data_IF_925854478790
#
_entry.id   IF_925854478790
#
_cell.length_a   1.000
_cell.length_b   1.000
_cell.length_c   1.000
_cell.angle_alpha   90.00
_cell.angle_beta   90.00
_cell.angle_gamma   90.00
#
_symmetry.space_group_name_H-M   'P 1'
#
loop_
_entity.id
_entity.type
_entity.pdbx_description
1 polymer ?
#
# COMPACT_ATOMS: atom_id res chain seq x y z
N UNK A 1 -3.20 40.45 -2.03
CA UNK A 1 -3.69 39.37 -1.23
C UNK A 1 -2.48 38.09 -0.96
N UNK A 2 -1.98 37.36 -0.03
CA UNK A 2 -0.96 36.48 -0.60
C UNK A 2 -2.22 34.90 -0.04
N UNK A 3 -2.25 34.75 -1.19
CA UNK A 3 -2.68 33.03 -0.96
C UNK A 3 -2.04 32.33 -0.17
N UNK A 4 -2.31 32.51 1.04
CA UNK A 4 -2.02 30.93 2.15
C UNK A 4 -1.82 29.65 1.54
N UNK A 5 -0.78 29.62 0.93
CA UNK A 5 -0.31 28.67 0.69
C UNK A 5 -0.71 27.15 1.92
N UNK A 6 -1.89 26.66 1.69
CA UNK A 6 -2.33 25.85 2.34
C UNK A 6 -1.14 24.71 2.31
N UNK A 7 -0.39 24.45 3.50
CA UNK A 7 0.69 23.63 3.34
C UNK A 7 0.37 21.79 3.63
N UNK A 8 0.31 21.80 2.34
CA UNK A 8 0.10 20.63 2.02
C UNK A 8 0.97 19.48 2.73
N UNK A 9 0.53 18.43 3.75
CA UNK A 9 1.57 18.00 4.17
C UNK A 9 1.51 16.61 3.39
N UNK A 10 3.26 15.76 3.63
CA UNK A 10 2.85 14.69 2.71
C UNK A 10 3.78 13.85 3.87
N UNK A 11 3.49 12.64 3.22
CA UNK A 11 3.05 11.42 4.37
C UNK A 11 4.32 9.90 3.27
N UNK A 12 4.51 9.46 4.39
CA UNK A 12 4.94 8.11 4.14
C UNK A 12 4.17 7.61 2.57
N UNK A 13 2.86 7.19 2.75
CA UNK A 13 2.11 6.76 1.33
C UNK A 13 2.39 7.55 0.43
N UNK A 14 2.87 9.35 0.29
CA UNK A 14 2.61 10.08 -0.73
C UNK A 14 4.21 9.53 -1.25
N UNK A 15 4.91 9.09 -0.73
CA UNK A 15 6.84 8.93 -0.52
C UNK A 15 6.54 7.46 -1.75
N UNK A 16 5.56 6.47 -1.22
CA UNK A 16 5.57 5.42 -1.97
C UNK A 16 4.89 5.18 -3.20
N UNK A 17 4.20 6.26 -3.30
CA UNK A 17 3.27 6.78 -4.52
C UNK A 17 3.93 6.97 -5.75
N UNK A 18 5.33 8.23 -5.17
CA UNK A 18 6.12 9.10 -6.22
C UNK A 18 6.92 7.79 -6.15
N UNK A 19 7.54 6.93 -5.64
CA UNK A 19 8.20 5.94 -5.96
C UNK A 19 7.83 4.97 -6.70
N UNK A 20 6.96 4.66 -6.57
CA UNK A 20 6.30 3.67 -7.96
C UNK A 20 6.17 4.26 -9.13
N UNK A 21 5.73 5.48 -9.18
CA UNK A 21 5.26 6.51 -10.23
C UNK A 21 7.25 6.62 -11.40
N UNK A 22 8.23 6.89 -10.04
CA UNK A 22 9.30 6.86 -10.73
C UNK A 22 9.75 5.77 -11.16
N UNK A 23 9.88 4.66 -10.53
CA UNK A 23 10.16 3.41 -11.07
C UNK A 23 9.45 3.05 -12.11
N UNK A 24 8.28 2.91 -12.41
CA UNK A 24 7.44 3.22 -13.84
C UNK A 24 7.93 3.92 -15.23
N UNK A 25 8.35 5.14 -14.78
CA UNK A 25 9.14 6.18 -15.63
C UNK A 25 10.52 5.27 -15.90
N UNK A 26 11.28 5.03 -15.24
CA UNK A 26 12.92 4.44 -15.41
C UNK A 26 13.00 3.14 -15.85
N UNK A 27 11.59 1.90 -16.27
CA UNK A 27 11.36 1.25 -16.80
C UNK A 27 10.68 1.03 -17.94
N UNK A 28 10.75 2.25 -18.19
CA UNK A 28 9.54 2.57 -19.49
C UNK A 28 8.38 1.31 -20.47
N UNK A 29 8.36 0.66 -19.59
CA UNK A 29 7.36 -0.25 -19.92
C UNK A 29 6.79 -0.85 -18.87
N UNK A 30 7.16 -0.51 -17.52
CA UNK A 30 6.21 -1.32 -16.43
C UNK A 30 4.59 -0.68 -16.53
N UNK A 31 3.51 -1.48 -16.66
CA UNK A 31 2.11 -1.07 -16.01
C UNK A 31 2.14 -1.63 -14.77
N UNK A 32 3.20 -1.04 -13.88
CA UNK A 32 3.00 -0.59 -12.39
C UNK A 32 3.12 0.96 -12.15
N UNK A 33 1.97 1.49 -12.34
CA UNK A 33 1.83 2.41 -11.46
C UNK A 33 1.92 2.94 -10.11
N UNK A 34 2.09 4.57 -9.85
CA UNK A 34 2.47 4.14 -8.21
C UNK A 34 1.72 3.90 -7.43
N UNK A 35 0.15 4.10 -7.96
CA UNK A 35 -1.06 3.82 -7.41
C UNK A 35 -1.10 2.68 -6.76
N UNK A 36 -0.74 1.28 -8.32
CA UNK A 36 -0.62 0.29 -8.06
C UNK A 36 0.61 -0.71 -6.71
N UNK A 37 1.82 0.01 -6.63
CA UNK A 37 3.09 0.12 -5.83
C UNK A 37 1.97 0.20 -4.63
N UNK A 38 1.71 1.42 -4.27
CA UNK A 38 1.17 1.73 -2.67
C UNK A 38 0.31 1.01 -2.47
N UNK A 39 -0.90 0.68 -3.87
CA UNK A 39 -1.54 -0.43 -3.04
C UNK A 39 -1.38 -2.04 -2.75
N UNK A 40 -0.69 -2.51 -3.20
CA UNK A 40 0.33 -3.95 -3.20
C UNK A 40 0.76 -3.52 -1.73
N UNK A 41 1.61 -2.27 -1.34
CA UNK A 41 1.91 -2.09 0.03
C UNK A 41 1.15 -1.98 1.23
N UNK A 42 -0.31 -1.48 0.73
CA UNK A 42 -1.12 -1.14 1.84
C UNK A 42 -1.83 -3.02 2.18
N UNK A 43 -1.88 -3.76 0.75
CA UNK A 43 -2.69 -4.92 1.01
C UNK A 43 -1.72 -5.41 1.53
N UNK A 44 -0.32 -5.92 1.64
CA UNK A 44 0.86 -6.65 2.18
C UNK A 44 0.70 -6.57 3.79
N UNK A 45 0.86 -4.89 4.13
CA UNK A 45 0.71 -4.73 5.83
C UNK A 45 -0.66 -4.70 6.33
N UNK A 46 -1.76 -4.33 5.63
CA UNK A 46 -3.00 -4.27 6.56
C UNK A 46 -3.73 -5.42 6.25
N UNK A 47 -4.72 -5.31 4.22
CA UNK A 47 -5.58 -6.00 4.32
C UNK A 47 -5.14 -7.74 4.71
N UNK A 48 -3.97 -7.86 4.11
CA UNK A 48 -3.53 -9.39 4.18
C UNK A 48 -3.35 -9.81 5.96
N UNK A 49 -2.98 -9.42 6.79
CA UNK A 49 -3.00 -9.35 7.90
C UNK A 49 -4.33 -9.62 8.84
N UNK A 50 -5.33 -8.64 8.51
CA UNK A 50 -7.02 -8.50 8.62
C UNK A 50 -7.59 -10.14 8.29
N UNK A 51 -7.35 -9.97 6.97
CA UNK A 51 -7.99 -11.53 6.16
C UNK A 51 -7.86 -12.85 6.64
N UNK A 52 -6.16 -12.60 6.98
CA UNK A 52 -5.94 -14.15 7.67
C UNK A 52 -6.38 -14.22 8.94
N UNK A 53 -6.44 -13.45 10.13
CA UNK A 53 -7.25 -13.00 10.94
C UNK A 53 -8.47 -13.47 11.06
N UNK A 54 -9.36 -12.92 9.95
CA UNK A 54 -11.18 -12.98 9.72
C UNK A 54 -11.24 -14.40 9.20
N UNK A 55 -10.13 -14.90 8.57
CA UNK A 55 -10.33 -16.39 8.25
C UNK A 55 -10.07 -16.98 9.28
N UNK A 56 -9.75 -16.77 10.41
CA UNK A 56 -9.28 -17.71 11.48
C UNK A 56 -10.75 -17.71 12.86
N UNK A 57 -11.12 -16.55 12.60
CA UNK A 57 -11.49 -16.14 13.36
C UNK A 57 -13.20 -16.59 13.10
N UNK A 58 -13.46 -16.30 11.89
CA UNK A 58 -14.94 -17.25 11.38
C UNK A 58 -14.50 -17.70 10.50
N UNK A 59 -14.35 -18.93 10.81
CA UNK A 59 -14.08 -20.27 9.30
C UNK A 59 -14.91 -20.71 8.96
N UNK A 60 -16.38 -20.47 9.58
CA UNK A 60 -17.09 -21.32 8.92
C UNK A 60 -18.32 -20.31 8.35
N UNK A 61 -17.86 -19.05 7.94
CA UNK A 61 -18.34 -18.34 6.27
C UNK A 61 -17.08 -17.86 5.48
N UNK A 62 -16.30 -18.84 5.76
CA UNK A 62 -15.10 -18.51 4.84
C UNK A 62 -15.22 -18.28 3.44
N UNK A 63 -16.71 -18.92 2.43
CA UNK A 63 -16.51 -18.55 1.30
C UNK A 63 -17.08 -16.97 1.23
N UNK A 64 -18.48 -16.54 2.31
CA UNK A 64 -18.39 -15.15 2.12
C UNK A 64 -17.81 -14.05 2.45
N UNK A 65 -16.99 -14.80 2.79
CA UNK A 65 -15.31 -13.72 3.49
C UNK A 65 -14.36 -13.57 2.44
N UNK A 66 -14.34 -14.48 1.73
CA UNK A 66 -13.56 -14.61 0.33
C UNK A 66 -14.19 -13.28 -0.71
N UNK A 67 -15.53 -13.43 -0.84
CA UNK A 67 -15.99 -12.67 -1.66
C UNK A 67 -16.11 -10.82 -1.22
N UNK A 68 -16.28 -11.05 0.21
CA UNK A 68 -15.85 -9.56 0.63
C UNK A 68 -14.58 -9.07 0.56
N UNK A 69 -13.57 -9.83 0.88
CA UNK A 69 -12.30 -9.42 0.73
C UNK A 69 -11.91 -9.32 -0.85
N UNK A 70 -12.25 -9.85 -1.76
CA UNK A 70 -12.29 -9.25 -3.28
C UNK A 70 -13.24 -8.17 -3.46
N UNK A 71 -14.45 -8.01 -3.17
CA UNK A 71 -14.53 -7.17 -2.34
C UNK A 71 -13.89 -5.58 -2.53
N UNK A 72 -13.45 -5.62 -0.96
CA UNK A 72 -12.60 -4.98 -0.49
C UNK A 72 -11.16 -4.04 -1.13
N UNK A 73 -10.42 -5.09 -2.07
CA UNK A 73 -9.43 -5.33 -2.79
C UNK A 73 -9.69 -4.50 -4.02
N UNK A 74 -10.79 -4.57 -4.78
CA UNK A 74 -11.18 -3.93 -6.31
C UNK A 74 -11.53 -2.31 -5.81
N UNK A 75 -12.49 -2.48 -5.14
CA UNK A 75 -12.59 -1.27 -3.71
C UNK A 75 -11.92 0.14 -3.96
N UNK A 76 -10.73 -1.13 -2.75
CA UNK A 76 -9.34 0.42 -2.20
C UNK A 76 -8.55 0.23 -2.99
N UNK A 77 -8.65 -0.70 -4.56
CA UNK A 77 -7.16 -0.27 -5.65
C UNK A 77 -8.35 0.90 -6.49
N UNK A 78 -9.26 0.87 -6.49
CA UNK A 78 -9.93 1.89 -7.29
C UNK A 78 -10.47 3.67 -6.40
N UNK A 79 -9.90 3.57 -5.23
CA UNK A 79 -10.19 4.75 -4.38
C UNK A 79 -8.34 4.94 -4.25
N UNK A 80 -7.51 4.38 -4.05
CA UNK A 80 -6.80 4.94 -3.51
C UNK A 80 -5.77 5.86 -5.38
N UNK A 81 -6.63 5.07 -6.64
CA UNK A 81 -6.43 5.39 -7.66
C UNK A 81 -7.04 6.75 -7.96
N UNK A 82 -8.10 6.94 -7.42
CA UNK A 82 -8.77 8.20 -7.37
C UNK A 82 -8.32 9.19 -6.73
N UNK A 83 -7.61 9.09 -5.16
CA UNK A 83 -7.15 10.14 -4.37
C UNK A 83 -5.52 10.45 -5.13
N UNK A 84 -4.89 9.57 -5.97
CA UNK A 84 -3.64 10.06 -6.35
C UNK A 84 -4.00 10.47 -7.69
N UNK A 85 -5.22 10.44 -8.43
CA UNK A 85 -5.66 11.13 -9.39
C UNK A 85 -5.42 12.31 -9.35
N UNK A 86 -6.23 12.97 -7.81
CA UNK A 86 -5.76 14.45 -7.69
C UNK A 86 -5.16 15.09 -6.99
N UNK A 87 -4.09 13.99 -6.44
CA UNK A 87 -2.71 14.43 -5.48
C UNK A 87 -1.73 14.36 -6.21
N UNK A 88 -1.50 14.11 -7.09
CA UNK A 88 -0.55 13.13 -7.64
C UNK A 88 0.48 14.26 -8.45
N UNK A 89 -0.52 15.07 -8.94
CA UNK A 89 0.61 16.32 -9.63
C UNK A 89 1.21 17.17 -8.60
N UNK A 90 0.58 17.31 -7.14
CA UNK A 90 1.35 18.16 -6.17
C UNK A 90 2.31 17.23 -5.69
N UNK A 91 2.25 15.93 -5.17
CA UNK A 91 3.23 14.90 -5.01
C UNK A 91 3.95 14.77 -6.01
N UNK A 92 4.54 15.14 -7.15
CA UNK A 92 5.45 14.99 -8.08
C UNK A 92 6.13 16.22 -7.95
N UNK A 93 5.47 17.26 -7.79
CA UNK A 93 5.91 18.53 -7.75
C UNK A 93 7.01 18.82 -6.66
N UNK A 94 6.28 17.93 -5.03
CA UNK A 94 7.24 17.97 -4.35
C UNK A 94 8.38 17.30 -4.02
N UNK A 95 8.31 16.16 -4.59
CA UNK A 95 9.42 15.15 -4.75
C UNK A 95 10.26 15.26 -5.95
N UNK A 96 9.92 16.67 -6.73
CA UNK A 96 10.69 16.47 -8.09
C UNK A 96 12.37 16.93 -7.95
N UNK A 97 13.02 17.22 -7.00
CA UNK A 97 14.52 17.15 -6.04
C UNK A 97 15.19 16.07 -6.18
N UNK A 98 14.38 15.27 -5.87
CA UNK A 98 14.84 14.19 -4.64
C UNK A 98 15.48 13.51 -5.17
N UNK A 99 16.57 12.96 -4.98
CA UNK A 99 16.81 11.76 -5.63
C UNK A 99 16.55 10.34 -5.67
N UNK A 100 15.92 9.48 -6.39
CA UNK A 100 15.67 8.09 -6.45
C UNK A 100 16.44 7.09 -5.77
N UNK A 101 16.69 6.55 -4.69
CA UNK A 101 17.35 5.46 -4.59
C UNK A 101 16.86 3.93 -4.19
N UNK A 102 16.97 3.18 -4.91
CA UNK A 102 16.52 1.69 -5.54
C UNK A 102 16.69 0.94 -4.32
N UNK A 103 17.62 1.24 -3.66
CA UNK A 103 17.75 0.68 -2.08
C UNK A 103 16.45 0.46 -1.20
N UNK A 104 15.76 1.73 -1.49
CA UNK A 104 14.76 2.15 -0.79
C UNK A 104 13.52 1.54 -1.43
N UNK A 105 13.33 1.03 -2.38
CA UNK A 105 12.19 -0.14 -2.42
C UNK A 105 12.18 -1.47 -2.53
N UNK A 106 13.48 -2.13 -2.01
CA UNK A 106 13.87 -3.11 -1.96
C UNK A 106 13.99 -3.45 -0.33
N UNK A 107 14.19 -2.15 0.44
CA UNK A 107 13.90 -2.00 2.11
C UNK A 107 12.91 -1.95 2.57
N UNK A 108 11.78 -1.11 1.66
CA UNK A 108 9.96 -1.15 1.87
C UNK A 108 9.63 -2.64 1.62
N UNK A 109 10.19 -3.38 0.03
CA UNK A 109 9.69 -4.92 0.33
C UNK A 109 10.28 -5.57 1.29
N UNK A 110 11.13 -5.77 1.87
CA UNK A 110 11.73 -6.64 2.73
C UNK A 110 11.29 -5.93 4.43
N UNK A 111 10.97 -4.99 4.31
CA UNK A 111 10.33 -4.57 6.16
C UNK A 111 8.34 -4.84 5.52
N UNK A 112 7.99 -5.31 4.67
CA UNK A 112 6.44 -5.93 4.04
C UNK A 112 6.62 -7.15 4.61
N UNK A 113 7.51 -7.42 4.24
CA UNK A 113 8.28 -9.02 3.80
C UNK A 113 8.29 -9.40 6.04
N UNK A 114 8.96 -9.00 6.49
CA UNK A 114 9.35 -9.44 7.92
C UNK A 114 8.45 -8.87 8.93
N UNK A 115 7.24 -8.12 8.18
CA UNK A 115 6.38 -7.43 9.32
C UNK A 115 5.07 -8.77 9.07
N UNK A 116 4.86 -9.39 7.64
CA UNK A 116 4.44 -10.68 7.79
C UNK A 116 4.35 -11.71 8.48
N UNK A 117 5.68 -11.73 8.31
CA UNK A 117 6.45 -13.07 8.90
C UNK A 117 6.30 -13.27 10.35
N UNK A 118 6.61 -11.67 10.59
CA UNK A 118 6.34 -11.93 12.48
C UNK A 118 4.43 -11.83 12.70
N UNK A 119 3.41 -11.38 12.25
CA UNK A 119 2.36 -11.29 12.21
C UNK A 119 2.18 -13.10 12.34
N UNK A 120 2.19 -13.68 11.04
CA UNK A 120 2.42 -14.90 11.10
C UNK A 120 2.61 -15.93 12.59
N UNK A 121 3.98 -15.53 13.17
CA UNK A 121 4.31 -15.56 13.91
C UNK A 121 3.66 -15.62 15.00
N UNK A 122 3.20 -14.36 15.36
CA UNK A 122 2.34 -14.02 16.60
C UNK A 122 1.14 -14.82 16.45
N UNK A 123 0.41 -14.99 15.49
CA UNK A 123 -0.81 -15.73 15.27
C UNK A 123 -0.94 -17.09 15.41
N UNK A 124 0.33 -17.78 15.07
CA UNK A 124 0.45 -19.28 15.51
C UNK A 124 0.77 -19.05 16.84
N UNK A 125 1.41 -18.68 17.69
CA UNK A 125 1.68 -18.31 19.08
C UNK A 125 0.70 -18.29 19.53
N UNK A 126 0.00 -16.90 19.87
CA UNK A 126 -0.54 -16.01 20.73
C UNK A 126 -1.66 -15.92 20.82
N UNK A 127 -2.37 -16.87 19.38
CA UNK A 127 -3.74 -16.75 19.00
C UNK A 127 -3.79 -18.27 19.45
N UNK A 128 -5.08 -18.62 20.28
CA UNK A 128 -5.53 -20.14 20.16
C UNK A 128 -6.19 -20.66 18.94
N UNK A 129 -5.55 -21.86 18.63
CA UNK A 129 -6.26 -22.55 17.43
C UNK A 129 -7.74 -22.74 17.82
N UNK A 130 -8.66 -22.58 16.39
CA UNK A 130 -10.19 -23.13 16.98
C UNK A 130 -10.45 -24.78 17.15
#
# INVERSE_FOLDING_TARGET
MKRQEHKQRFYLWDYIWWYGERWGQVRRTSRMDGSFLLYCYIMSLIILPLMVLSFRIFSDIAMIQLFVWIAIALAGHSWVQRIYRRRGKSVLKHYYNRSFYEAVAVLLFILSTVIQCFLMYCYEYYIPKP
#
